data_IF_402349234755
#
_entry.id   IF_402349234755
#
_cell.length_a   1.000
_cell.length_b   1.000
_cell.length_c   1.000
_cell.angle_alpha   90.00
_cell.angle_beta   90.00
_cell.angle_gamma   90.00
#
_symmetry.space_group_name_H-M   'P 1'
#
loop_
_entity.id
_entity.type
_entity.pdbx_description
1 polymer ?
#
# COMPACT_ATOMS: atom_id res chain seq x y z
N UNK A 1 -18.99 28.89 3.65
CA UNK A 1 -17.71 28.12 3.22
C UNK A 1 -17.55 27.18 4.45
N UNK A 2 -18.07 26.40 5.34
CA UNK A 2 -17.79 26.08 6.62
C UNK A 2 -16.17 25.63 6.56
N UNK A 3 -15.70 26.10 7.80
CA UNK A 3 -14.12 26.61 7.95
C UNK A 3 -13.44 25.33 7.45
N UNK A 4 -13.07 24.55 6.19
CA UNK A 4 -11.86 23.54 5.71
C UNK A 4 -10.68 23.43 6.09
N UNK A 5 -10.43 24.73 6.77
CA UNK A 5 -9.05 24.57 7.39
C UNK A 5 -8.53 23.47 8.76
N UNK A 6 -9.48 23.92 9.71
CA UNK A 6 -9.72 22.36 10.99
C UNK A 6 -9.59 21.20 10.38
N UNK A 7 -9.91 20.57 8.87
CA UNK A 7 -10.32 19.24 8.58
C UNK A 7 -8.35 19.59 8.26
N UNK A 8 -7.91 20.40 7.32
CA UNK A 8 -6.56 20.42 6.45
C UNK A 8 -5.79 20.27 7.71
N UNK A 9 -5.93 21.13 8.93
CA UNK A 9 -4.76 20.91 9.68
C UNK A 9 -5.15 19.85 10.37
N UNK A 10 -5.88 19.12 10.51
CA UNK A 10 -5.89 17.48 11.21
C UNK A 10 -5.19 16.29 10.70
N UNK A 11 -5.65 16.72 9.21
CA UNK A 11 -4.71 15.81 8.49
C UNK A 11 -3.73 15.98 8.20
N UNK A 12 -3.14 16.83 8.28
CA UNK A 12 -1.68 17.62 8.37
C UNK A 12 -0.55 17.37 9.53
N UNK A 13 -1.20 17.34 10.36
CA UNK A 13 -0.63 16.67 11.83
C UNK A 13 -0.76 15.03 11.85
N UNK A 14 -1.40 14.74 11.44
CA UNK A 14 -1.80 13.26 11.28
C UNK A 14 -0.70 12.76 10.23
N UNK A 15 -0.76 13.04 9.27
CA UNK A 15 0.20 12.87 7.90
C UNK A 15 1.78 13.44 8.54
N UNK A 16 2.05 14.50 9.11
CA UNK A 16 3.56 14.88 9.77
C UNK A 16 3.66 13.54 10.85
N UNK A 17 2.97 13.55 11.53
CA UNK A 17 3.05 12.46 12.20
C UNK A 17 3.39 10.51 11.98
N UNK A 18 2.78 10.51 10.76
CA UNK A 18 3.02 9.49 10.36
C UNK A 18 4.12 9.44 9.37
N UNK A 19 4.32 10.32 8.91
CA UNK A 19 6.09 11.11 7.91
C UNK A 19 7.14 10.79 8.93
N UNK A 20 6.96 11.10 10.48
CA UNK A 20 8.21 10.96 11.31
C UNK A 20 8.22 9.48 12.08
N UNK A 21 7.10 9.14 12.17
CA UNK A 21 6.79 7.75 12.44
C UNK A 21 7.32 6.81 11.63
N UNK A 22 7.40 6.92 10.12
CA UNK A 22 8.30 5.97 8.95
C UNK A 22 9.38 6.31 9.51
N UNK A 23 10.14 7.85 9.44
CA UNK A 23 10.89 7.64 9.47
C UNK A 23 12.50 7.87 10.24
N UNK A 24 11.47 7.44 11.90
CA UNK A 24 12.39 7.28 12.75
C UNK A 24 12.12 5.52 13.38
N UNK A 25 10.74 4.87 13.17
CA UNK A 25 10.33 3.93 13.53
C UNK A 25 10.62 2.71 12.46
N UNK A 26 10.61 3.19 11.21
CA UNK A 26 10.84 1.94 10.38
C UNK A 26 12.55 1.52 9.81
N UNK A 27 13.19 2.23 10.06
CA UNK A 27 14.92 2.10 10.50
C UNK A 27 15.47 1.54 11.23
N UNK A 28 14.75 1.48 12.43
CA UNK A 28 14.66 1.17 13.92
C UNK A 28 14.44 -0.63 14.08
N UNK A 29 13.16 -0.35 13.33
CA UNK A 29 12.83 -1.67 12.83
C UNK A 29 13.85 -2.47 11.95
N UNK A 30 14.90 -3.12 12.49
CA UNK A 30 15.62 -3.92 12.01
C UNK A 30 14.72 -5.30 10.97
N UNK A 31 14.32 -4.52 9.57
CA UNK A 31 13.60 -5.62 8.85
C UNK A 31 14.52 -5.86 7.68
N UNK A 32 15.30 -6.88 7.83
CA UNK A 32 16.18 -7.85 6.69
C UNK A 32 15.75 -7.74 5.93
N UNK A 33 16.24 -7.12 4.72
CA UNK A 33 15.60 -7.31 2.98
C UNK A 33 15.06 -8.28 3.42
N UNK A 34 14.12 -8.80 3.36
CA UNK A 34 13.14 -10.15 2.94
C UNK A 34 12.68 -10.15 1.94
N UNK A 35 13.86 -10.49 0.98
CA UNK A 35 13.93 -10.57 -0.52
C UNK A 35 12.67 -11.37 -0.76
N UNK A 36 11.95 -12.04 -0.01
CA UNK A 36 10.96 -13.01 -0.57
C UNK A 36 9.76 -11.95 0.09
N UNK A 37 9.68 -11.22 0.82
CA UNK A 37 8.52 -9.92 1.36
C UNK A 37 8.66 -9.11 -0.39
N UNK A 38 9.80 -8.87 -0.85
CA UNK A 38 9.66 -8.02 -1.91
C UNK A 38 9.17 -8.44 -3.33
N UNK A 39 9.62 -9.47 -2.68
CA UNK A 39 9.24 -10.89 -4.70
C UNK A 39 7.93 -10.93 -4.28
N UNK A 40 7.04 -10.85 -3.29
CA UNK A 40 5.66 -11.24 -2.72
C UNK A 40 5.12 -10.12 -3.07
N UNK A 41 5.48 -9.04 -3.01
CA UNK A 41 5.08 -8.01 -3.15
C UNK A 41 4.41 -7.28 -4.93
N UNK A 42 6.03 -7.63 -5.39
CA UNK A 42 6.54 -7.53 -7.02
C UNK A 42 5.85 -8.51 -7.94
N UNK A 43 4.82 -9.51 -7.28
CA UNK A 43 4.55 -10.83 -7.97
C UNK A 43 2.97 -10.53 -7.79
N UNK A 44 2.48 -10.11 -6.49
CA UNK A 44 1.05 -10.25 -5.95
C UNK A 44 0.23 -9.42 -7.53
N UNK A 45 0.38 -8.54 -8.06
CA UNK A 45 -0.30 -7.75 -9.28
C UNK A 45 -0.43 -8.70 -10.21
N UNK A 46 0.95 -8.99 -10.55
CA UNK A 46 0.30 -10.07 -11.87
C UNK A 46 0.08 -11.37 -11.49
N UNK A 47 0.09 -12.24 -10.75
CA UNK A 47 -0.69 -13.13 -9.95
C UNK A 47 -1.96 -13.08 -10.07
N UNK A 48 -2.24 -11.95 -9.34
CA UNK A 48 -4.06 -11.52 -9.36
C UNK A 48 -4.66 -11.15 -10.71
N UNK A 49 -3.93 -10.81 -11.72
CA UNK A 49 -3.91 -10.41 -13.07
C UNK A 49 -4.57 -11.57 -13.51
N UNK A 50 -3.06 -12.48 -13.77
CA UNK A 50 -3.50 -13.83 -14.32
C UNK A 50 -4.56 -14.53 -13.54
N UNK A 51 -4.83 -14.46 -12.60
CA UNK A 51 -6.31 -15.39 -11.78
C UNK A 51 -7.05 -14.56 -12.51
N UNK A 52 -7.48 -13.30 -12.58
CA UNK A 52 -8.37 -12.29 -13.15
C UNK A 52 -8.88 -12.56 -14.76
N UNK A 53 -7.69 -12.99 -15.36
CA UNK A 53 -7.90 -13.03 -16.83
C UNK A 53 -8.08 -14.61 -17.08
N UNK A 54 -7.17 -15.74 -16.11
CA UNK A 54 -8.09 -16.68 -16.82
C UNK A 54 -9.50 -17.04 -15.93
N UNK A 55 -10.08 -16.74 -15.16
CA UNK A 55 -11.05 -16.38 -14.81
C UNK A 55 -12.56 -15.92 -15.95
N UNK A 56 -11.98 -14.73 -16.50
CA UNK A 56 -12.46 -14.15 -17.28
C UNK A 56 -12.55 -15.17 -18.77
N UNK A 57 -11.32 -15.86 -19.35
CA UNK A 57 -11.34 -16.56 -20.11
C UNK A 57 -12.27 -17.68 -19.98
N UNK A 58 -12.50 -18.43 -18.90
CA UNK A 58 -13.23 -19.40 -18.81
C UNK A 58 -14.68 -19.10 -19.02
N UNK A 59 -14.80 -18.36 -18.75
CA UNK A 59 -16.25 -16.75 -18.76
C UNK A 59 -16.90 -16.85 -20.23
N UNK A 60 -15.75 -16.58 -21.26
CA UNK A 60 -16.06 -16.01 -22.29
C UNK A 60 -16.54 -17.45 -23.48
N UNK A 61 -15.50 -18.88 -22.57
CA UNK A 61 -15.69 -20.24 -23.53
C UNK A 61 -17.03 -20.78 -23.35
N UNK A 62 -17.62 -20.47 -22.12
CA UNK A 62 -19.03 -20.64 -21.97
C UNK A 62 -20.47 -20.50 -21.65
#
# INVERSE_FOLDING_TARGET
MQNQFGFVLKVFILSAGLSVLIKYVFPSLYIPATATNALIMVFLPTVLMMGILLWRFQRQQN
#
